data_IF_527101907787
#
_entry.id   IF_527101907787
#
_cell.length_a   1.000
_cell.length_b   1.000
_cell.length_c   1.000
_cell.angle_alpha   90.00
_cell.angle_beta   90.00
_cell.angle_gamma   90.00
#
_symmetry.space_group_name_H-M   'P 1'
#
loop_
_entity.id
_entity.type
_entity.pdbx_description
1 polymer ?
#
# COMPACT_ATOMS: atom_id res chain seq x y z
N UNK A 1 2.95 -9.79 12.37
CA UNK A 1 2.35 -10.88 12.01
C UNK A 1 2.71 -10.14 10.27
N UNK A 2 3.35 -11.15 9.75
CA UNK A 2 4.00 -10.95 8.29
C UNK A 2 3.08 -11.82 7.22
N UNK A 3 1.69 -11.25 7.23
CA UNK A 3 0.84 -12.47 5.97
C UNK A 3 0.95 -11.34 5.00
N UNK A 4 1.12 -12.51 3.98
CA UNK A 4 1.82 -11.74 2.46
C UNK A 4 3.05 -11.26 2.31
N UNK A 5 3.76 -11.96 0.99
CA UNK A 5 4.81 -11.24 0.51
C UNK A 5 5.31 -9.64 1.20
N UNK A 6 4.51 -8.82 1.53
CA UNK A 6 4.71 -7.65 1.80
C UNK A 6 4.88 -7.04 3.33
N UNK A 7 5.31 -6.54 3.91
CA UNK A 7 5.31 -5.87 5.52
C UNK A 7 5.01 -4.84 5.36
N UNK A 8 3.77 -4.74 6.43
CA UNK A 8 3.20 -3.58 7.21
C UNK A 8 3.29 -3.49 7.72
N UNK A 9 3.61 -2.45 8.62
CA UNK A 9 3.75 -2.02 9.98
C UNK A 9 3.83 -0.19 10.02
N UNK A 10 2.70 0.37 11.73
CA UNK A 10 3.33 1.82 12.04
C UNK A 10 3.97 2.06 12.75
N UNK A 11 4.46 3.21 12.34
CA UNK A 11 5.79 3.73 12.82
C UNK A 11 5.43 5.42 13.02
N UNK A 12 6.30 6.31 14.07
CA UNK A 12 6.17 6.94 14.93
C UNK A 12 5.15 7.47 15.21
N UNK A 13 4.62 6.96 16.48
CA UNK A 13 3.18 6.67 17.09
C UNK A 13 1.77 6.66 17.01
N UNK A 14 2.06 6.02 15.63
CA UNK A 14 0.93 5.54 14.38
C UNK A 14 0.43 6.63 13.69
N UNK A 15 1.46 7.59 13.28
CA UNK A 15 1.16 8.36 12.36
C UNK A 15 1.62 7.82 10.97
N UNK A 16 2.59 7.29 11.03
CA UNK A 16 2.75 6.85 9.63
C UNK A 16 2.63 5.29 9.30
N UNK A 17 2.93 4.75 8.49
CA UNK A 17 2.59 3.27 7.73
C UNK A 17 4.22 2.75 6.88
N UNK A 18 4.61 2.26 7.20
CA UNK A 18 5.90 1.53 6.30
C UNK A 18 5.20 0.43 5.92
N UNK A 19 5.54 0.35 3.94
CA UNK A 19 5.02 -1.01 3.79
C UNK A 19 6.70 -1.29 3.11
N UNK A 20 7.12 -2.48 3.14
CA UNK A 20 8.14 -3.12 2.46
C UNK A 20 8.02 -4.36 1.69
N UNK A 21 8.56 -4.44 0.70
CA UNK A 21 8.96 -5.77 0.32
C UNK A 21 10.47 -6.17 -0.70
N UNK A 22 10.62 -7.34 -0.90
CA UNK A 22 11.96 -7.58 -1.62
C UNK A 22 11.94 -8.00 -2.72
N UNK A 23 10.48 -8.64 -3.56
CA UNK A 23 10.00 -9.54 -4.52
C UNK A 23 9.58 -8.40 -5.75
N UNK A 24 9.78 -6.74 -5.37
CA UNK A 24 9.05 -5.80 -6.42
C UNK A 24 7.75 -5.87 -6.78
N UNK A 25 7.06 -5.99 -5.86
CA UNK A 25 5.58 -6.45 -5.69
C UNK A 25 4.63 -4.86 -5.13
N UNK A 26 5.74 -3.87 -4.59
CA UNK A 26 5.07 -2.61 -3.92
C UNK A 26 5.58 -1.69 -5.65
N UNK A 27 4.53 -1.12 -6.20
CA UNK A 27 4.51 -0.33 -7.62
C UNK A 27 4.64 0.78 -7.54
N UNK A 28 5.25 1.81 -7.70
CA UNK A 28 4.50 3.16 -7.83
C UNK A 28 3.83 3.30 -9.58
N UNK A 29 2.71 3.82 -9.32
CA UNK A 29 1.93 4.28 -10.70
C UNK A 29 2.48 5.73 -11.19
N UNK A 30 3.20 5.77 -12.69
CA UNK A 30 3.23 6.86 -12.75
C UNK A 30 2.20 7.62 -13.94
N UNK A 31 1.08 8.03 -13.20
CA UNK A 31 -0.49 8.69 -13.79
C UNK A 31 -0.01 9.27 -15.31
N UNK A 32 0.61 9.64 -15.85
CA UNK A 32 0.78 10.27 -17.16
C UNK A 32 1.14 9.22 -18.27
N UNK A 33 1.69 7.88 -17.51
CA UNK A 33 2.09 6.97 -18.25
C UNK A 33 1.76 5.90 -18.83
N UNK A 34 1.01 5.84 -17.35
CA UNK A 34 0.56 4.69 -16.94
C UNK A 34 1.60 3.45 -16.33
N UNK A 35 2.57 3.86 -16.59
CA UNK A 35 4.00 2.97 -15.84
C UNK A 35 3.83 2.91 -14.55
N UNK A 36 4.18 1.31 -14.35
CA UNK A 36 4.75 0.78 -12.51
C UNK A 36 5.88 0.50 -12.60
N UNK A 37 6.25 1.20 -11.83
CA UNK A 37 7.75 1.53 -11.63
C UNK A 37 7.74 0.73 -9.86
N UNK A 38 8.64 -0.58 -9.73
CA UNK A 38 8.43 -1.11 -8.50
C UNK A 38 9.73 -0.18 -7.77
N UNK A 39 9.33 -0.33 -6.19
CA UNK A 39 9.66 0.35 -4.92
C UNK A 39 9.82 -1.13 -4.66
N UNK A 40 11.18 -0.94 -3.43
CA UNK A 40 11.31 -1.74 -2.17
C UNK A 40 11.15 -1.38 -1.27
N UNK A 41 10.13 0.10 -1.29
CA UNK A 41 10.31 0.03 0.39
C UNK A 41 8.76 1.60 0.22
N UNK A 42 7.69 1.92 0.85
CA UNK A 42 7.05 3.28 0.78
C UNK A 42 7.06 3.55 2.33
N UNK A 43 6.99 4.78 2.82
CA UNK A 43 7.18 4.92 4.08
C UNK A 43 6.23 6.45 3.89
N UNK A 44 4.60 6.61 4.24
CA UNK A 44 4.08 7.76 4.47
C UNK A 44 2.93 7.86 5.29
N UNK A 45 3.01 9.39 5.45
CA UNK A 45 1.89 9.49 6.50
C UNK A 45 0.43 8.88 5.87
N UNK A 46 -0.19 8.53 7.82
CA UNK A 46 -1.51 7.89 6.92
C UNK A 46 -2.78 8.91 6.64
N UNK A 47 -2.67 10.32 7.39
CA UNK A 47 -3.77 11.24 7.16
C UNK A 47 -3.36 11.79 5.88
N UNK A 48 -2.38 11.25 5.75
CA UNK A 48 -2.32 11.95 3.45
C UNK A 48 -2.91 10.60 2.54
N UNK A 49 -3.61 9.80 3.49
CA UNK A 49 -4.16 8.40 2.50
C UNK A 49 -5.58 9.15 1.77
N UNK A 50 -5.46 9.19 0.85
CA UNK A 50 -7.25 9.26 0.44
C UNK A 50 -8.19 8.66 0.00
N UNK A 51 -7.20 7.54 -1.00
CA UNK A 51 -8.11 6.06 -0.96
C UNK A 51 -7.33 5.05 -0.77
N UNK A 52 -7.99 3.50 -0.23
CA UNK A 52 -7.35 2.20 -0.75
C UNK A 52 -8.63 1.59 -1.53
N UNK A 53 -8.27 1.01 -2.17
CA UNK A 53 -9.34 -0.26 -2.93
C UNK A 53 -8.79 -1.46 -3.38
N UNK A 54 -9.69 -2.40 -2.97
CA UNK A 54 -9.22 -4.23 -3.44
C UNK A 54 -9.23 -4.34 -4.94
N UNK A 55 -8.59 -4.81 -5.63
CA UNK A 55 -9.09 -5.59 -6.99
C UNK A 55 -9.08 -6.54 -6.62
N UNK A 56 -10.91 -7.16 -6.71
CA UNK A 56 -11.10 -8.87 -6.71
C UNK A 56 -10.11 -9.64 -7.83
N UNK A 57 -10.14 -8.71 -8.76
CA UNK A 57 -9.60 -9.95 -10.13
C UNK A 57 -8.22 -9.96 -9.98
N UNK A 58 -7.41 -9.27 -9.18
CA UNK A 58 -6.16 -8.86 -9.64
C UNK A 58 -5.21 -9.35 -8.33
N UNK A 59 -5.92 -9.79 -7.58
CA UNK A 59 -5.16 -9.66 -5.82
C UNK A 59 -4.13 -8.46 -5.55
N UNK A 60 -5.04 -7.87 -6.08
CA UNK A 60 -4.05 -6.14 -5.73
C UNK A 60 -4.88 -5.16 -4.63
N UNK A 61 -4.55 -4.16 -3.90
CA UNK A 61 -4.66 -3.02 -3.48
C UNK A 61 -4.03 -2.08 -4.49
N UNK A 62 -4.69 -1.03 -4.40
CA UNK A 62 -4.62 0.45 -5.03
C UNK A 62 -4.34 1.42 -4.04
N UNK A 63 -3.97 2.37 -3.81
CA UNK A 63 -3.95 3.31 -2.75
C UNK A 63 -3.36 4.92 -3.42
N UNK A 64 -4.02 5.88 -2.81
CA UNK A 64 -3.73 7.16 -3.66
C UNK A 64 -3.59 8.07 -2.03
N UNK A 65 -2.38 9.00 -2.27
CA UNK A 65 -2.35 9.99 -1.37
C UNK A 65 -2.39 11.46 -1.81
N UNK A 66 -2.45 12.49 -0.91
CA UNK A 66 -3.12 13.29 -1.27
C UNK A 66 -2.25 14.33 -2.03
N UNK A 67 -1.28 14.24 -1.90
CA UNK A 67 -0.35 14.68 -3.62
C UNK A 67 -0.31 14.38 -4.78
N UNK A 68 -1.22 13.23 -5.66
CA UNK A 68 -2.03 12.54 -6.27
C UNK A 68 -1.05 11.54 -6.88
N UNK A 69 0.09 11.40 -5.78
CA UNK A 69 0.66 9.86 -5.87
C UNK A 69 0.31 8.66 -5.99
N UNK A 70 0.12 7.72 -6.34
CA UNK A 70 -0.81 5.83 -6.52
C UNK A 70 0.39 4.99 -6.41
N UNK A 71 0.25 4.33 -5.48
CA UNK A 71 0.90 2.57 -5.46
C UNK A 71 0.33 1.27 -5.66
N UNK A 72 0.39 0.92 -6.56
CA UNK A 72 -0.30 -0.61 -6.43
C UNK A 72 0.93 -1.31 -5.48
N UNK A 73 -0.18 -2.55 -4.59
CA UNK A 73 0.47 -3.77 -4.16
C UNK A 73 -0.19 -4.75 -4.89
N UNK A 74 0.58 -5.55 -5.38
CA UNK A 74 0.35 -6.60 -6.83
C UNK A 74 0.63 -7.46 -6.08
N UNK A 75 -0.41 -8.69 -6.51
CA UNK A 75 0.00 -10.27 -6.45
C UNK A 75 0.29 -10.58 -4.98
N UNK A 76 -0.80 -10.03 -4.23
CA UNK A 76 -0.65 -10.16 -3.01
C UNK A 76 -1.24 -11.88 -2.86
N UNK A 77 -0.73 -12.45 -1.57
CA UNK A 77 -1.08 -13.45 -1.37
C UNK A 77 -1.98 -13.73 -0.43
N UNK A 78 -2.86 -12.22 0.64
CA UNK A 78 -3.71 -12.29 1.27
C UNK A 78 -4.40 -11.01 1.11
N UNK A 79 -4.70 -10.92 -0.12
CA UNK A 79 -5.04 -9.52 -0.37
C UNK A 79 -6.65 -8.97 0.63
N UNK A 80 -7.24 -9.54 0.91
CA UNK A 80 -8.25 -9.43 2.21
C UNK A 80 -7.27 -9.06 3.73
N UNK A 81 -6.84 -9.93 4.03
CA UNK A 81 -5.95 -9.65 5.05
C UNK A 81 -5.45 -7.65 5.32
N UNK A 82 -4.63 -7.76 3.82
CA UNK A 82 -3.53 -6.76 3.58
C UNK A 82 -4.76 -5.39 3.62
N UNK A 83 -5.46 -5.76 2.64
CA UNK A 83 -6.56 -4.79 2.59
C UNK A 83 -7.74 -4.26 4.08
N UNK A 84 -7.83 -5.44 5.16
CA UNK A 84 -8.28 -5.06 6.34
C UNK A 84 -7.35 -4.13 7.10
N UNK A 85 -5.83 -4.84 7.20
CA UNK A 85 -4.99 -4.14 7.98
C UNK A 85 -4.80 -2.43 7.47
N UNK A 86 -4.65 -2.34 6.04
CA UNK A 86 -4.46 -1.15 5.74
C UNK A 86 -6.05 -0.30 6.20
N UNK A 87 -6.74 -0.48 6.09
CA UNK A 87 -7.75 0.02 6.53
C UNK A 87 -7.90 0.14 7.54
N UNK A 88 -8.19 -0.33 8.77
CA UNK A 88 -7.83 -0.45 10.01
C UNK A 88 -6.63 0.68 10.71
N UNK A 89 -5.61 0.60 9.79
CA UNK A 89 -4.68 1.80 10.00
C UNK A 89 -4.60 3.24 9.90
N UNK A 90 -6.05 3.49 8.47
CA UNK A 90 -6.42 4.53 8.28
C UNK A 90 -7.83 5.21 9.27
N UNK A 91 -8.50 4.22 9.66
CA UNK A 91 -9.29 4.05 10.78
C UNK A 91 -8.69 4.40 12.35
N UNK A 92 -7.98 4.16 12.58
CA UNK A 92 -7.47 4.26 14.23
C UNK A 92 -6.34 5.12 13.85
N UNK A 93 -6.28 6.62 13.29
CA UNK A 93 -5.73 7.94 13.24
C UNK A 93 -6.18 8.89 13.60
#
# INVERSE_FOLDING_TARGET
>A
MGNGNISMEKRGEGKYVEISDEDGQIKRIVRETGDRVPVKRIFCKISDVCSVSQKLEESDIVFTLENGVEYVLDNLENPDETYSQFTQFIVDD
#
